data_IF_653742046517
#
_entry.id   IF_653742046517
#
_cell.length_a   1.000
_cell.length_b   1.000
_cell.length_c   1.000
_cell.angle_alpha   90.00
_cell.angle_beta   90.00
_cell.angle_gamma   90.00
#
_symmetry.space_group_name_H-M   'P 1'
#
loop_
_entity.id
_entity.type
_entity.pdbx_description
1 polymer ?
#
# COMPACT_ATOMS: atom_id res chain seq x y z
N UNK A 1 22.80 8.99 -12.24
CA UNK A 1 22.47 8.63 -13.50
C UNK A 1 21.05 8.48 -12.76
N UNK A 2 20.28 8.78 -12.26
CA UNK A 2 18.69 8.79 -11.95
C UNK A 2 17.85 9.01 -12.43
N UNK A 3 17.15 7.44 -13.13
CA UNK A 3 15.55 8.17 -13.93
C UNK A 3 14.56 8.44 -12.83
N UNK A 4 14.13 9.71 -13.15
CA UNK A 4 12.85 10.05 -13.03
C UNK A 4 12.23 9.22 -13.88
N UNK A 5 10.91 7.90 -12.79
CA UNK A 5 10.00 7.63 -13.79
C UNK A 5 8.99 8.53 -13.45
N UNK A 6 8.19 9.30 -14.45
CA UNK A 6 6.86 9.94 -14.08
C UNK A 6 5.98 9.66 -15.06
N UNK A 7 4.82 9.39 -13.91
CA UNK A 7 3.50 8.65 -13.82
C UNK A 7 3.08 9.22 -15.16
N UNK A 8 2.34 9.13 -16.58
CA UNK A 8 1.91 9.56 -17.72
C UNK A 8 0.09 8.97 -17.02
N UNK A 9 -0.65 9.92 -16.41
CA UNK A 9 -1.69 9.71 -15.74
C UNK A 9 -2.80 10.53 -15.24
N UNK A 10 -3.06 11.41 -16.34
CA UNK A 10 -4.47 12.12 -16.45
C UNK A 10 -4.14 13.31 -17.66
N UNK A 11 -4.57 12.39 -18.82
CA UNK A 11 -4.65 13.51 -20.23
C UNK A 11 -6.27 13.46 -20.59
N UNK A 12 -7.39 13.96 -19.85
CA UNK A 12 -8.70 13.61 -20.49
C UNK A 12 -8.85 14.88 -20.92
N UNK A 13 -8.45 14.94 -22.51
CA UNK A 13 -9.03 16.06 -23.37
C UNK A 13 -9.99 15.20 -24.17
N UNK A 14 -10.86 15.23 -24.01
CA UNK A 14 -12.21 14.58 -25.56
C UNK A 14 -13.42 16.24 -25.56
N UNK A 15 -12.62 16.96 -25.97
CA UNK A 15 -14.18 17.84 -26.67
C UNK A 15 -14.90 18.24 -26.41
N UNK A 16 -15.14 19.61 -25.65
CA UNK A 16 -16.07 20.07 -25.90
C UNK A 16 -15.98 20.93 -27.29
N UNK A 17 -17.28 20.43 -28.45
CA UNK A 17 -17.62 20.52 -29.47
C UNK A 17 -18.01 22.34 -29.69
N UNK A 18 -17.07 22.92 -29.99
CA UNK A 18 -17.42 24.45 -30.49
C UNK A 18 -17.51 23.93 -31.87
N UNK A 19 -19.41 24.35 -31.72
CA UNK A 19 -19.82 24.38 -33.20
C UNK A 19 -19.84 25.64 -33.85
N UNK A 20 -19.21 25.95 -34.72
CA UNK A 20 -19.04 27.40 -35.08
C UNK A 20 -20.07 27.48 -36.05
N UNK A 21 -21.25 28.22 -35.29
CA UNK A 21 -22.48 28.75 -36.51
C UNK A 21 -21.63 29.01 -37.81
N UNK A 22 -21.67 28.17 -38.62
CA UNK A 22 -21.58 29.09 -40.08
C UNK A 22 -22.58 29.96 -40.37
N UNK A 23 -21.99 30.97 -41.01
CA UNK A 23 -22.93 31.70 -41.94
C UNK A 23 -23.49 31.03 -42.94
N UNK A 24 -24.86 30.83 -42.70
CA UNK A 24 -25.71 30.75 -43.91
C UNK A 24 -27.50 31.59 -43.91
N UNK A 25 -27.26 32.19 -44.03
CA UNK A 25 -28.60 33.18 -44.07
C UNK A 25 -28.37 34.59 -45.20
N UNK A 26 -28.73 33.56 -45.81
CA UNK A 26 -29.04 34.41 -47.71
C UNK A 26 -29.50 35.93 -47.30
N UNK A 27 -29.11 36.92 -47.97
CA UNK A 27 -29.40 38.35 -47.93
C UNK A 27 -30.41 38.19 -48.69
N UNK A 28 -31.85 38.87 -48.24
CA UNK A 28 -32.52 38.96 -48.80
C UNK A 28 -32.44 40.14 -49.94
N UNK A 29 -32.20 40.16 -51.42
CA UNK A 29 -32.35 41.25 -52.35
C UNK A 29 -33.37 42.60 -51.61
N UNK A 30 -32.59 44.00 -51.32
CA UNK A 30 -33.10 45.08 -51.62
C UNK A 30 -34.86 44.98 -51.77
N UNK A 31 -35.56 44.71 -50.33
CA UNK A 31 -36.89 45.26 -50.61
C UNK A 31 -36.64 46.63 -50.25
N UNK A 32 -37.15 47.76 -51.30
CA UNK A 32 -37.50 48.91 -51.33
C UNK A 32 -38.47 48.99 -50.31
N UNK A 33 -37.74 49.86 -49.00
CA UNK A 33 -38.67 50.45 -47.70
C UNK A 33 -39.48 51.45 -48.45
N UNK A 34 -39.81 51.91 -48.98
CA UNK A 34 -41.55 52.71 -49.07
C UNK A 34 -41.68 53.29 -47.47
N UNK A 35 -40.41 54.20 -47.07
CA UNK A 35 -41.32 55.16 -46.30
C UNK A 35 -41.98 55.51 -46.16
N UNK A 36 -43.56 55.29 -45.96
CA UNK A 36 -44.64 55.80 -45.24
C UNK A 36 -44.53 56.55 -44.36
N UNK A 37 -44.01 57.63 -44.65
CA UNK A 37 -44.16 58.52 -43.53
C UNK A 37 -45.21 59.01 -42.72
N UNK A 38 -45.88 57.87 -42.20
CA UNK A 38 -47.40 58.38 -41.37
C UNK A 38 -46.72 59.23 -40.15
N UNK A 39 -46.92 60.15 -40.05
CA UNK A 39 -46.73 60.85 -38.75
C UNK A 39 -47.55 60.25 -38.09
N UNK A 40 -46.37 59.66 -36.96
CA UNK A 40 -47.26 58.60 -35.68
C UNK A 40 -47.49 59.95 -34.55
N UNK A 41 -49.15 59.96 -34.74
CA UNK A 41 -49.33 60.96 -33.48
C UNK A 41 -48.90 60.59 -32.67
N UNK A 42 -48.36 62.11 -31.46
CA UNK A 42 -47.54 62.00 -30.45
C UNK A 42 -48.12 60.71 -29.80
N UNK A 43 -49.24 60.77 -29.39
CA UNK A 43 -49.94 59.46 -29.00
C UNK A 43 -49.70 58.29 -29.44
N UNK A 44 -49.26 57.49 -30.12
CA UNK A 44 -48.77 56.04 -30.53
C UNK A 44 -47.21 55.70 -30.04
N UNK A 45 -46.19 57.05 -30.15
CA UNK A 45 -45.11 57.05 -29.54
C UNK A 45 -44.73 56.96 -28.57
N UNK A 46 -45.45 57.88 -27.60
CA UNK A 46 -45.99 57.58 -26.07
C UNK A 46 -46.14 55.82 -25.46
N UNK A 47 -46.95 55.29 -25.96
CA UNK A 47 -47.91 53.89 -25.98
C UNK A 47 -46.61 52.96 -25.85
N UNK A 48 -46.03 53.53 -26.92
CA UNK A 48 -44.25 52.23 -27.57
C UNK A 48 -42.81 52.67 -26.72
N UNK A 49 -43.28 53.86 -26.13
CA UNK A 49 -42.06 54.33 -24.89
C UNK A 49 -42.84 53.50 -23.33
N UNK A 50 -43.70 53.54 -23.19
CA UNK A 50 -44.72 52.88 -21.97
C UNK A 50 -43.76 51.56 -22.05
N UNK A 51 -44.58 50.59 -23.23
CA UNK A 51 -44.25 48.87 -23.43
C UNK A 51 -42.71 48.79 -23.47
N UNK A 52 -41.77 49.68 -24.18
CA UNK A 52 -40.42 49.46 -24.05
C UNK A 52 -39.96 49.91 -22.44
N UNK A 53 -40.19 51.05 -21.65
CA UNK A 53 -39.91 50.80 -20.33
C UNK A 53 -40.44 49.90 -19.56
N UNK A 54 -41.77 49.36 -19.64
CA UNK A 54 -42.47 48.06 -18.81
C UNK A 54 -41.42 46.82 -19.11
N UNK A 55 -41.04 46.40 -19.96
CA UNK A 55 -40.09 45.76 -20.73
C UNK A 55 -38.40 45.70 -19.94
N UNK A 56 -38.13 46.78 -20.08
CA UNK A 56 -36.79 47.41 -19.69
C UNK A 56 -37.02 46.83 -18.10
N UNK A 57 -37.75 47.44 -17.25
CA UNK A 57 -38.36 47.46 -15.87
C UNK A 57 -38.49 46.12 -15.43
N UNK A 58 -38.94 45.22 -16.21
CA UNK A 58 -39.13 43.79 -16.25
C UNK A 58 -37.63 43.01 -15.91
N UNK A 59 -36.98 43.64 -16.96
CA UNK A 59 -35.76 42.72 -17.69
C UNK A 59 -34.88 43.06 -16.80
N UNK A 60 -35.14 44.15 -15.93
CA UNK A 60 -33.82 44.59 -14.66
C UNK A 60 -34.07 43.52 -13.65
N UNK A 61 -35.46 43.60 -13.28
CA UNK A 61 -36.18 42.46 -12.47
C UNK A 61 -35.44 41.21 -12.18
N UNK A 62 -35.99 40.92 -13.76
CA UNK A 62 -35.17 39.40 -14.06
C UNK A 62 -33.79 39.35 -13.59
N UNK A 63 -32.62 39.97 -14.11
CA UNK A 63 -31.41 40.56 -14.29
C UNK A 63 -31.54 40.62 -12.28
N UNK A 64 -32.34 41.04 -11.75
CA UNK A 64 -31.64 40.96 -10.25
C UNK A 64 -31.95 39.91 -9.29
N UNK A 65 -33.04 38.69 -9.89
CA UNK A 65 -33.55 37.92 -9.38
C UNK A 65 -32.19 36.75 -9.96
N UNK A 66 -31.90 36.54 -11.11
CA UNK A 66 -30.82 35.62 -11.36
C UNK A 66 -29.67 35.97 -10.93
N UNK A 67 -28.90 37.33 -10.59
CA UNK A 67 -27.74 37.26 -9.89
C UNK A 67 -27.98 37.22 -8.44
N UNK A 68 -29.26 36.98 -7.76
CA UNK A 68 -29.17 36.51 -6.54
C UNK A 68 -29.81 35.04 -6.19
N UNK A 69 -29.86 34.64 -7.33
CA UNK A 69 -29.19 32.51 -6.95
C UNK A 69 -28.53 32.22 -7.59
N UNK A 70 -27.76 33.07 -8.32
CA UNK A 70 -26.35 32.68 -9.02
C UNK A 70 -25.26 32.93 -7.40
N UNK A 71 -25.71 34.12 -6.82
CA UNK A 71 -24.99 33.94 -5.05
C UNK A 71 -24.90 33.21 -4.49
N UNK A 72 -26.42 33.05 -4.64
CA UNK A 72 -26.85 32.01 -3.71
C UNK A 72 -26.62 29.91 -3.88
N UNK A 73 -26.43 29.84 -5.39
CA UNK A 73 -26.01 28.99 -6.04
C UNK A 73 -24.08 28.43 -5.67
N UNK A 74 -23.74 30.01 -5.60
CA UNK A 74 -22.19 30.28 -5.70
C UNK A 74 -21.67 29.79 -3.75
N UNK A 75 -22.61 29.99 -3.02
CA UNK A 75 -21.96 29.74 -1.92
C UNK A 75 -22.66 28.43 -1.52
N UNK A 76 -23.83 27.70 -2.15
CA UNK A 76 -23.70 26.44 -1.46
C UNK A 76 -22.97 25.08 -2.48
N UNK A 77 -22.52 25.54 -3.25
CA UNK A 77 -20.94 25.19 -4.34
C UNK A 77 -19.58 25.32 -3.38
N UNK A 78 -19.77 26.44 -2.41
CA UNK A 78 -18.50 26.56 -1.33
C UNK A 78 -18.65 25.79 0.22
N UNK A 79 -20.33 26.20 0.04
CA UNK A 79 -20.19 24.65 1.17
C UNK A 79 -19.79 23.30 1.08
N UNK A 80 -20.54 23.11 -0.07
CA UNK A 80 -20.28 21.49 -0.83
C UNK A 80 -18.62 21.02 -0.36
N UNK A 81 -17.62 22.41 -1.49
CA UNK A 81 -16.65 22.16 -2.27
C UNK A 81 -15.51 21.99 -0.20
N UNK A 82 -16.36 22.76 0.67
CA UNK A 82 -15.71 22.75 2.12
C UNK A 82 -15.77 21.28 2.87
N UNK A 83 -17.28 20.77 2.80
CA UNK A 83 -17.69 19.98 3.32
C UNK A 83 -16.49 18.39 2.59
N UNK A 84 -16.60 18.85 1.60
CA UNK A 84 -15.54 17.31 0.68
C UNK A 84 -14.16 17.71 1.11
N UNK A 85 -13.44 18.79 1.14
CA UNK A 85 -12.47 18.70 1.20
C UNK A 85 -12.25 18.54 2.69
N UNK A 86 -12.91 18.92 4.23
CA UNK A 86 -12.76 18.13 5.66
C UNK A 86 -13.23 16.57 5.43
N UNK A 87 -14.35 15.56 4.63
CA UNK A 87 -14.51 14.45 4.12
C UNK A 87 -13.01 13.85 4.38
N UNK A 88 -12.75 14.51 2.84
CA UNK A 88 -11.03 13.77 2.41
C UNK A 88 -10.06 13.60 3.70
N UNK A 89 -9.77 14.34 4.00
CA UNK A 89 -9.01 15.01 5.30
C UNK A 89 -9.01 14.32 6.27
N UNK A 90 -9.86 14.08 6.44
CA UNK A 90 -10.76 12.83 7.55
C UNK A 90 -10.36 11.47 7.49
N UNK A 91 -10.86 11.01 6.11
CA UNK A 91 -10.85 9.98 5.46
C UNK A 91 -8.57 9.49 4.91
N UNK A 92 -8.34 10.15 4.46
CA UNK A 92 -6.94 9.80 4.26
C UNK A 92 -5.85 10.07 5.89
N UNK A 93 -6.62 10.87 7.14
CA UNK A 93 -6.10 10.89 8.43
C UNK A 93 -5.91 9.30 8.85
N UNK A 94 -7.38 8.66 8.69
CA UNK A 94 -8.23 7.71 9.40
C UNK A 94 -7.01 6.09 8.51
N UNK A 95 -7.35 6.57 7.11
CA UNK A 95 -6.35 5.43 6.34
C UNK A 95 -4.94 5.83 6.86
N UNK A 96 -4.32 6.43 7.03
CA UNK A 96 -2.72 6.86 7.39
C UNK A 96 -2.87 5.80 8.79
N UNK A 97 -3.31 6.43 9.88
CA UNK A 97 -3.50 5.93 10.62
C UNK A 97 -3.32 4.30 10.71
N UNK A 98 -4.56 3.63 10.17
CA UNK A 98 -4.77 2.12 10.24
C UNK A 98 -3.64 1.75 9.56
N UNK A 99 -3.02 2.37 8.17
CA UNK A 99 -1.91 2.16 7.39
C UNK A 99 -0.76 1.96 9.09
N UNK A 100 -0.07 2.99 9.33
CA UNK A 100 0.75 2.87 10.89
C UNK A 100 0.45 1.92 11.63
N UNK A 101 -0.68 1.38 12.05
CA UNK A 101 -1.30 0.17 12.54
C UNK A 101 -0.51 -0.83 12.52
N UNK A 102 -1.33 -1.22 11.00
CA UNK A 102 -1.31 -2.43 10.83
C UNK A 102 0.68 -2.48 10.24
N UNK A 103 1.04 -1.51 9.97
CA UNK A 103 2.58 -1.59 9.69
C UNK A 103 3.46 -2.14 11.52
N UNK A 104 2.64 -1.33 12.23
CA UNK A 104 3.61 -1.62 13.55
C UNK A 104 3.23 -3.20 13.93
N UNK A 105 2.12 -3.56 13.77
CA UNK A 105 1.52 -5.02 13.91
C UNK A 105 2.01 -5.57 13.01
N UNK A 106 2.82 -6.01 11.81
CA UNK A 106 3.36 -6.59 11.12
C UNK A 106 4.72 -6.25 11.80
N UNK A 107 5.22 -5.07 11.80
CA UNK A 107 7.07 -4.94 12.64
C UNK A 107 6.78 -6.16 13.83
N UNK A 108 5.83 -6.10 14.63
CA UNK A 108 5.80 -6.61 15.70
C UNK A 108 5.77 -8.22 15.70
N UNK A 109 4.87 -8.71 14.61
CA UNK A 109 4.92 -9.71 14.16
C UNK A 109 6.21 -10.65 13.70
N UNK A 110 7.04 -9.69 12.79
CA UNK A 110 7.77 -10.31 12.05
C UNK A 110 9.19 -10.55 13.29
N UNK A 111 9.31 -9.74 14.21
CA UNK A 111 10.33 -9.75 15.43
C UNK A 111 9.64 -10.66 16.28
N UNK A 112 8.56 -11.04 16.43
CA UNK A 112 8.75 -12.23 17.23
C UNK A 112 8.75 -13.30 16.60
N UNK A 113 8.40 -13.53 15.53
CA UNK A 113 8.70 -14.80 14.67
C UNK A 113 9.53 -15.28 14.24
N UNK A 114 10.74 -14.45 14.70
CA UNK A 114 12.12 -14.05 13.75
C UNK A 114 12.55 -15.24 14.94
N UNK A 115 14.03 -16.08 14.66
CA UNK A 115 14.66 -16.69 14.83
C UNK A 115 16.06 -15.97 15.95
N UNK A 116 16.22 -16.32 17.00
CA UNK A 116 17.47 -15.57 17.55
C UNK A 116 18.70 -15.82 16.32
N UNK A 117 19.46 -14.24 17.00
CA UNK A 117 20.36 -14.75 16.21
C UNK A 117 21.28 -15.60 17.01
N UNK A 118 22.32 -16.31 16.86
CA UNK A 118 23.32 -16.70 18.01
C UNK A 118 24.83 -16.03 18.09
N UNK A 119 24.81 -15.79 19.27
CA UNK A 119 25.92 -15.11 19.42
C UNK A 119 27.70 -15.84 18.73
N UNK A 120 28.65 -14.78 18.46
CA UNK A 120 30.02 -15.78 18.00
C UNK A 120 30.72 -15.33 19.35
N UNK A 121 31.84 -16.37 19.53
CA UNK A 121 32.85 -15.83 20.82
C UNK A 121 33.51 -14.23 20.37
N UNK A 122 33.74 -13.90 19.93
CA UNK A 122 34.00 -12.15 19.61
C UNK A 122 33.36 -11.44 19.73
N UNK A 123 31.65 -11.64 19.38
CA UNK A 123 31.07 -10.51 19.73
C UNK A 123 30.47 -11.01 21.48
N UNK A 124 30.54 -12.37 22.01
CA UNK A 124 30.33 -12.56 23.39
C UNK A 124 31.48 -11.94 24.51
N UNK A 125 32.89 -12.08 23.69
CA UNK A 125 33.98 -11.10 24.36
C UNK A 125 33.57 -10.08 24.40
N UNK A 126 32.98 -9.72 23.32
CA UNK A 126 32.72 -7.73 23.24
C UNK A 126 31.96 -7.30 24.42
N UNK A 127 30.82 -7.90 24.41
CA UNK A 127 30.06 -7.86 25.62
C UNK A 127 30.52 -8.50 27.21
N UNK A 128 31.33 -9.22 27.08
CA UNK A 128 32.22 -9.19 28.37
C UNK A 128 32.58 -8.31 29.13
N UNK A 129 33.78 -7.72 28.07
CA UNK A 129 35.10 -6.90 28.02
C UNK A 129 34.85 -5.09 28.04
N UNK A 130 32.96 -4.90 27.22
CA UNK A 130 32.68 -3.77 26.83
C UNK A 130 33.55 -3.13 25.89
N UNK A 131 34.61 -4.13 24.94
CA UNK A 131 35.50 -3.56 24.10
C UNK A 131 34.81 -3.09 22.89
N UNK A 132 35.31 -1.97 22.51
CA UNK A 132 34.48 -0.68 21.17
C UNK A 132 34.66 -2.15 19.78
N UNK A 133 34.22 -1.93 18.78
CA UNK A 133 34.31 -2.34 17.89
C UNK A 133 35.27 -2.37 16.98
N UNK A 134 36.20 -1.38 16.91
CA UNK A 134 37.28 -0.69 15.86
C UNK A 134 38.30 -1.66 16.54
N UNK A 135 38.35 -1.67 18.19
CA UNK A 135 39.60 -2.65 18.94
C UNK A 135 39.45 -4.20 18.70
N UNK A 136 37.96 -4.82 18.54
CA UNK A 136 37.94 -5.95 18.98
C UNK A 136 38.42 -7.37 18.37
N UNK A 137 38.65 -6.98 16.90
CA UNK A 137 39.61 -7.67 16.41
C UNK A 137 40.71 -8.18 16.55
N UNK A 138 41.84 -7.13 17.07
CA UNK A 138 43.07 -7.31 17.85
C UNK A 138 43.25 -7.65 19.28
N UNK A 139 42.13 -7.35 20.01
CA UNK A 139 42.24 -7.80 21.02
C UNK A 139 41.59 -9.15 21.61
N UNK A 140 41.08 -9.58 20.67
CA UNK A 140 40.46 -11.13 20.85
C UNK A 140 41.60 -11.89 20.31
N UNK A 141 42.06 -11.37 18.79
CA UNK A 141 43.37 -12.31 18.23
C UNK A 141 44.60 -12.35 19.14
N UNK A 142 44.61 -11.54 19.52
CA UNK A 142 45.86 -11.41 20.47
C UNK A 142 45.68 -12.41 21.86
N UNK A 143 44.22 -13.09 22.09
CA UNK A 143 43.95 -13.48 23.49
C UNK A 143 44.75 -14.86 23.34
N UNK A 144 44.78 -15.64 24.47
CA UNK A 144 45.55 -17.17 24.14
C UNK A 144 44.77 -17.71 23.81
N UNK A 145 44.92 -19.16 23.08
CA UNK A 145 43.64 -20.18 22.61
C UNK A 145 42.65 -20.60 24.07
N UNK A 146 43.24 -20.91 25.22
CA UNK A 146 42.64 -21.67 26.25
C UNK A 146 41.52 -20.49 26.68
N UNK A 147 42.23 -18.87 26.36
CA UNK A 147 41.13 -18.08 26.90
C UNK A 147 39.99 -17.77 25.43
N UNK A 148 40.52 -18.36 24.18
CA UNK A 148 39.19 -18.37 23.66
C UNK A 148 38.26 -19.43 23.28
N UNK A 149 39.15 -20.51 24.50
CA UNK A 149 38.23 -21.61 24.09
C UNK A 149 37.15 -21.70 25.23
N UNK A 150 37.34 -20.61 26.54
CA UNK A 150 36.55 -20.53 27.36
C UNK A 150 35.11 -19.73 26.99
N UNK A 151 36.21 -18.58 26.24
CA UNK A 151 34.57 -17.79 25.69
C UNK A 151 33.77 -18.69 24.86
N UNK A 152 34.52 -19.15 24.18
CA UNK A 152 33.57 -20.10 23.18
C UNK A 152 32.81 -21.07 23.66
N UNK A 153 32.96 -21.42 25.38
CA UNK A 153 32.01 -22.12 25.78
C UNK A 153 31.06 -21.52 26.68
N UNK A 154 31.48 -20.54 27.21
CA UNK A 154 30.27 -19.46 27.54
C UNK A 154 29.48 -18.86 26.63
N UNK A 155 29.60 -18.83 25.12
CA UNK A 155 28.88 -18.34 23.95
C UNK A 155 27.90 -19.10 23.32
N UNK A 156 28.74 -20.66 23.64
CA UNK A 156 27.76 -22.07 23.49
C UNK A 156 26.61 -22.32 24.42
N UNK A 157 27.19 -22.16 25.65
CA UNK A 157 25.86 -22.09 26.71
C UNK A 157 25.21 -21.08 26.59
N UNK A 158 25.32 -19.52 26.31
CA UNK A 158 24.46 -18.67 25.86
C UNK A 158 23.58 -18.43 25.27
N UNK A 159 23.97 -19.32 23.91
CA UNK A 159 23.55 -19.74 22.48
C UNK A 159 22.11 -20.53 22.56
N UNK A 160 22.34 -21.58 23.31
CA UNK A 160 22.00 -22.69 23.83
C UNK A 160 20.63 -22.54 24.97
N UNK A 161 20.78 -21.55 25.99
CA UNK A 161 19.75 -21.03 26.58
C UNK A 161 19.12 -19.89 25.71
N UNK A 162 19.94 -19.31 25.13
CA UNK A 162 18.85 -18.52 23.86
C UNK A 162 18.21 -19.40 22.74
N UNK A 163 18.48 -20.49 22.98
CA UNK A 163 17.43 -21.07 21.57
C UNK A 163 16.50 -21.90 22.25
N UNK A 164 16.56 -22.29 23.38
CA UNK A 164 15.57 -22.58 24.68
C UNK A 164 14.45 -22.27 24.85
N UNK A 165 14.98 -20.43 24.71
CA UNK A 165 13.53 -19.84 25.29
C UNK A 165 12.36 -20.02 24.22
N UNK A 166 12.54 -19.84 22.90
CA UNK A 166 12.06 -19.82 21.94
C UNK A 166 11.61 -21.39 21.12
N UNK A 167 10.17 -21.79 21.47
CA UNK A 167 9.54 -22.77 20.53
C UNK A 167 10.13 -22.93 18.82
N UNK A 168 10.89 -23.90 18.52
CA UNK A 168 11.22 -23.97 17.18
C UNK A 168 10.51 -23.90 16.33
N UNK A 169 10.72 -23.23 14.67
CA UNK A 169 9.23 -23.50 14.09
C UNK A 169 9.23 -25.41 13.48
N UNK A 170 7.96 -25.46 13.93
CA UNK A 170 7.70 -27.00 13.18
C UNK A 170 7.98 -26.95 11.43
N UNK A 171 8.10 -28.46 11.63
CA UNK A 171 8.09 -28.58 10.09
C UNK A 171 6.84 -29.28 9.66
N UNK A 172 6.09 -28.56 8.35
CA UNK A 172 5.40 -28.24 8.01
C UNK A 172 5.14 -29.00 6.55
N UNK A 173 3.93 -30.01 6.26
CA UNK A 173 4.22 -30.89 5.03
C UNK A 173 4.08 -30.38 4.43
N UNK A 174 3.71 -30.51 2.62
CA UNK A 174 3.11 -29.98 1.69
C UNK A 174 1.72 -29.52 1.79
N UNK A 175 1.23 -28.37 1.78
CA UNK A 175 -0.20 -28.05 1.52
C UNK A 175 -0.63 -27.80 0.63
N UNK A 176 0.35 -27.68 -0.58
CA UNK A 176 -0.22 -27.50 -2.61
C UNK A 176 -0.21 -28.75 -3.05
N UNK A 177 -0.72 -29.38 -4.02
CA UNK A 177 -0.58 -29.92 -4.84
C UNK A 177 1.01 -30.30 -5.36
N UNK A 178 1.66 -29.38 -5.85
CA UNK A 178 3.34 -29.37 -6.10
C UNK A 178 4.11 -29.38 -5.60
N UNK A 179 3.91 -29.31 -4.09
CA UNK A 179 4.31 -29.21 -3.06
C UNK A 179 4.92 -30.96 -2.68
N UNK A 180 3.67 -31.18 -2.68
CA UNK A 180 3.17 -32.58 -2.70
C UNK A 180 4.21 -33.63 -3.65
N UNK A 181 4.03 -33.29 -4.92
CA UNK A 181 4.44 -33.66 -6.38
C UNK A 181 5.81 -33.74 -5.80
N UNK A 182 6.71 -32.14 -5.63
CA UNK A 182 7.93 -32.30 -5.63
C UNK A 182 8.66 -32.99 -4.16
N UNK A 183 8.12 -33.04 -2.83
CA UNK A 183 8.46 -34.18 -1.95
C UNK A 183 8.44 -35.30 -2.52
N UNK A 184 7.76 -36.31 -3.01
CA UNK A 184 7.50 -37.52 -3.60
C UNK A 184 8.29 -37.78 -4.57
N UNK A 185 8.76 -36.73 -5.45
CA UNK A 185 9.79 -36.96 -6.60
C UNK A 185 11.44 -36.21 -6.88
N UNK A 186 11.85 -35.93 -5.74
CA UNK A 186 12.57 -35.08 -5.03
C UNK A 186 14.10 -36.43 -5.67
N UNK A 187 14.82 -35.86 -6.66
CA UNK A 187 15.99 -36.99 -6.96
C UNK A 187 17.17 -36.19 -5.76
N UNK A 188 17.94 -37.66 -5.16
CA UNK A 188 19.08 -37.75 -4.29
C UNK A 188 20.06 -37.44 -5.49
N UNK A 189 20.56 -36.57 -4.44
CA UNK A 189 22.59 -36.01 -5.21
C UNK A 189 22.28 -35.16 -6.19
N UNK A 190 21.45 -34.64 -6.49
CA UNK A 190 21.21 -33.21 -7.76
C UNK A 190 21.32 -32.45 -6.84
N UNK A 191 21.88 -31.22 -7.39
CA UNK A 191 21.94 -29.36 -6.77
C UNK A 191 20.34 -29.29 -6.92
N UNK A 192 20.16 -28.43 -5.28
CA UNK A 192 18.36 -28.10 -5.33
C UNK A 192 18.54 -27.39 -6.62
N UNK A 193 18.95 -26.53 -7.23
CA UNK A 193 18.50 -25.78 -8.51
C UNK A 193 18.25 -26.43 -9.61
N UNK A 194 19.44 -27.55 -10.28
CA UNK A 194 18.79 -27.86 -11.18
C UNK A 194 17.47 -29.50 -11.05
N UNK A 195 17.32 -29.87 -9.62
CA UNK A 195 16.15 -30.52 -9.36
C UNK A 195 15.23 -29.88 -9.51
N UNK A 196 14.88 -28.68 -8.68
CA UNK A 196 13.11 -27.87 -8.52
C UNK A 196 13.20 -27.79 -10.27
N UNK A 197 14.13 -27.32 -11.39
CA UNK A 197 13.84 -27.01 -12.88
C UNK A 197 13.65 -28.06 -13.37
N UNK A 198 14.26 -29.34 -12.86
CA UNK A 198 13.40 -30.73 -13.86
C UNK A 198 12.15 -31.10 -13.39
N UNK A 199 12.05 -30.41 -12.09
CA UNK A 199 10.53 -31.09 -11.35
C UNK A 199 9.32 -29.70 -11.75
N UNK A 200 9.94 -29.11 -12.30
CA UNK A 200 9.06 -27.65 -12.82
C UNK A 200 8.52 -28.13 -14.58
N UNK A 201 9.55 -28.66 -14.93
CA UNK A 201 9.35 -29.22 -16.33
C UNK A 201 8.51 -30.26 -16.52
N UNK A 202 8.85 -31.05 -15.78
CA UNK A 202 8.20 -32.43 -15.56
C UNK A 202 6.37 -32.38 -14.90
N UNK A 203 6.31 -31.35 -14.13
CA UNK A 203 4.95 -30.72 -13.60
C UNK A 203 3.85 -30.50 -14.45
N UNK A 204 4.65 -29.40 -15.40
CA UNK A 204 4.41 -29.17 -16.62
C UNK A 204 3.93 -30.07 -18.05
N UNK A 205 4.38 -31.37 -17.67
CA UNK A 205 4.26 -31.91 -18.72
C UNK A 205 2.80 -32.95 -18.23
N UNK A 206 2.82 -32.77 -17.32
CA UNK A 206 1.40 -34.00 -16.36
C UNK A 206 0.28 -33.26 -16.74
N UNK A 207 -0.69 -33.92 -16.92
CA UNK A 207 -1.68 -34.33 -17.01
C UNK A 207 -2.70 -33.85 -15.73
N UNK A 208 -4.56 -33.16 -16.19
CA UNK A 208 -4.78 -32.63 -14.91
C UNK A 208 -5.02 -34.03 -13.97
N UNK A 209 -5.33 -35.14 -14.39
CA UNK A 209 -5.54 -36.56 -13.93
C UNK A 209 -4.55 -36.70 -12.67
N UNK A 210 -3.10 -36.76 -13.52
CA UNK A 210 -2.02 -36.97 -12.35
C UNK A 210 -1.61 -36.05 -11.72
N UNK A 211 -2.29 -35.03 -11.73
CA UNK A 211 -1.96 -33.63 -11.25
C UNK A 211 -2.94 -33.99 -9.88
N UNK A 212 -4.09 -34.36 -10.08
CA UNK A 212 -5.05 -34.60 -8.74
C UNK A 212 -4.59 -35.82 -7.88
N UNK A 213 -3.82 -37.04 -8.46
CA UNK A 213 -3.29 -37.55 -7.63
C UNK A 213 -2.14 -37.01 -6.52
N UNK A 214 -1.85 -35.83 -6.83
CA UNK A 214 -0.74 -35.55 -5.92
C UNK A 214 -1.66 -34.31 -4.74
N UNK A 215 -2.95 -34.50 -5.41
CA UNK A 215 -3.90 -33.35 -4.45
C UNK A 215 -4.08 -33.37 -2.28
N UNK A 216 -3.50 -32.51 -1.51
CA UNK A 216 -3.32 -32.49 -0.32
C UNK A 216 -4.56 -33.42 -0.01
N UNK A 217 -5.03 -33.54 0.80
CA UNK A 217 -6.28 -33.38 1.94
C UNK A 217 -6.51 -32.28 2.77
N UNK A 218 -7.62 -31.64 2.23
CA UNK A 218 -8.29 -30.60 3.05
C UNK A 218 -8.14 -30.28 4.52
N UNK A 219 -8.19 -31.55 5.33
CA UNK A 219 -8.15 -32.07 6.29
C UNK A 219 -6.36 -31.40 7.32
N UNK A 220 -5.57 -31.53 5.89
CA UNK A 220 -4.37 -31.94 6.47
C UNK A 220 -3.91 -30.66 6.12
N UNK A 221 -4.39 -29.80 5.27
CA UNK A 221 -3.98 -28.59 4.76
C UNK A 221 -4.80 -27.55 6.17
N UNK A 222 -5.73 -27.71 6.44
CA UNK A 222 -6.29 -27.16 7.89
C UNK A 222 -5.10 -27.33 9.46
N UNK A 223 -5.03 -29.02 9.70
CA UNK A 223 -3.70 -29.61 10.47
C UNK A 223 -2.54 -28.60 10.16
N UNK A 224 -1.81 -28.39 9.00
CA UNK A 224 -1.01 -27.41 8.98
C UNK A 224 -1.44 -26.12 9.60
N UNK A 225 -2.09 -25.46 9.03
CA UNK A 225 -2.57 -24.39 9.74
C UNK A 225 -2.68 -24.06 11.16
N UNK A 226 -3.42 -25.14 11.69
CA UNK A 226 -3.57 -24.93 13.12
C UNK A 226 -2.53 -25.64 13.88
N UNK A 227 -1.63 -25.72 13.15
CA UNK A 227 -0.34 -25.84 13.72
C UNK A 227 0.55 -24.40 14.14
N UNK A 228 0.40 -24.29 12.78
CA UNK A 228 1.39 -22.66 12.29
C UNK A 228 0.78 -21.59 12.89
N UNK A 229 -0.62 -21.38 13.67
CA UNK A 229 -1.29 -20.54 14.23
C UNK A 229 -0.63 -21.14 15.55
N UNK A 230 -0.99 -21.96 16.68
CA UNK A 230 -0.44 -22.37 17.62
C UNK A 230 0.69 -22.19 17.62
N UNK A 231 1.93 -21.93 16.83
CA UNK A 231 3.16 -21.95 16.92
C UNK A 231 3.58 -20.47 17.14
N UNK A 232 2.73 -19.55 16.14
CA UNK A 232 2.98 -18.29 15.92
C UNK A 232 2.05 -17.79 17.63
N UNK A 233 1.47 -17.99 17.87
CA UNK A 233 0.71 -17.83 19.51
C UNK A 233 1.59 -18.22 20.51
N UNK A 234 1.91 -19.27 20.57
CA UNK A 234 3.47 -19.78 21.72
C UNK A 234 4.23 -18.75 21.62
N UNK A 235 5.10 -18.21 20.28
CA UNK A 235 5.98 -17.73 19.87
C UNK A 235 5.59 -16.11 20.51
N UNK A 236 4.60 -15.71 20.43
CA UNK A 236 3.94 -14.56 21.00
C UNK A 236 3.92 -14.54 22.35
N UNK A 237 3.64 -15.62 23.06
CA UNK A 237 3.70 -15.58 24.68
C UNK A 237 5.12 -15.66 25.23
N UNK A 238 6.07 -16.59 24.50
CA UNK A 238 7.50 -16.81 24.74
C UNK A 238 8.56 -15.15 24.70
N UNK A 239 7.87 -14.36 23.47
CA UNK A 239 8.74 -13.37 23.23
C UNK A 239 9.16 -12.40 24.42
N UNK A 240 8.11 -11.72 25.35
CA UNK A 240 8.58 -11.05 26.16
C UNK A 240 9.66 -11.29 27.00
N UNK A 241 9.99 -13.33 27.30
CA UNK A 241 10.86 -13.52 27.70
C UNK A 241 12.61 -13.35 27.11
N UNK A 242 12.37 -14.05 25.99
CA UNK A 242 13.32 -13.77 25.01
C UNK A 242 14.07 -12.09 25.26
N UNK A 243 13.23 -11.19 25.29
CA UNK A 243 13.35 -9.66 25.65
C UNK A 243 13.52 -9.63 26.71
N UNK A 244 13.53 -10.14 27.83
CA UNK A 244 14.17 -9.75 29.70
C UNK A 244 15.10 -11.10 29.63
N UNK A 245 15.32 -11.69 29.26
CA UNK A 245 16.70 -12.73 29.04
C UNK A 245 17.74 -11.91 28.37
N UNK A 246 17.72 -11.08 26.82
CA UNK A 246 18.90 -10.64 26.59
C UNK A 246 19.19 -9.41 27.34
N UNK A 247 17.80 -9.02 27.99
CA UNK A 247 18.51 -7.53 28.97
C UNK A 247 18.82 -7.75 29.97
N UNK A 248 18.85 -9.21 30.73
CA UNK A 248 18.93 -9.19 31.89
C UNK A 248 20.57 -10.00 32.22
N UNK A 249 20.38 -11.03 31.20
CA UNK A 249 21.64 -11.92 31.20
C UNK A 249 22.96 -11.19 31.25
N UNK A 250 23.74 -11.83 32.29
CA UNK A 250 24.75 -11.28 32.92
C UNK A 250 25.82 -12.18 31.97
N UNK A 251 26.49 -11.80 31.20
CA UNK A 251 28.12 -11.75 30.43
C UNK A 251 28.98 -12.02 31.88
N UNK A 252 29.46 -13.06 31.26
CA UNK A 252 30.44 -14.20 32.43
C UNK A 252 30.93 -15.01 31.69
N UNK A 253 32.18 -15.51 32.08
CA UNK A 253 33.09 -16.47 31.60
C UNK A 253 33.16 -17.58 32.78
#
# INVERSE_FOLDING_TARGET
>A
MMRFMLSPGRALASQLAFKPLLLNASIPRHTVVKFLTTKATKSTYQKELEKLTKKIQKAKEKKKSLQKDLKEKEREIKKLISQRKKDTVAKEKETSKKKKEAEKEKAHLKDTLREPRPLTARNYFAKVTKTPVTALNKEFDALPDSEKEQYQQATDKYNQALKSILTPKPELGPTTTYQNFVSQNYPPGVSSEVAMRQLADKWKTLSQEEKDSYKVPEHEVERIKSIQKEWEETRGREYPDLIKFKKEYKFVI
#
